data_IF_691124486858
#
_entry.id   IF_691124486858
#
_cell.length_a   1.000
_cell.length_b   1.000
_cell.length_c   1.000
_cell.angle_alpha   90.00
_cell.angle_beta   90.00
_cell.angle_gamma   90.00
#
_symmetry.space_group_name_H-M   'P 1'
#
loop_
_entity.id
_entity.type
_entity.pdbx_description
1 polymer ?
#
# COMPACT_ATOMS: atom_id res chain seq x y z
N UNK A 1 -6.34 15.40 -8.07
CA UNK A 1 -5.81 14.49 -7.33
C UNK A 1 -5.23 13.39 -8.52
N UNK A 2 -4.37 12.67 -7.95
CA UNK A 2 -4.43 11.51 -9.37
C UNK A 2 -3.81 10.12 -8.68
N UNK A 3 -4.06 9.01 -8.92
CA UNK A 3 -3.74 7.84 -8.16
C UNK A 3 -3.88 6.66 -9.36
N UNK A 4 -3.88 5.38 -8.87
CA UNK A 4 -3.53 4.51 -9.08
C UNK A 4 -4.82 3.40 -8.98
N UNK A 5 -5.73 2.84 -9.17
CA UNK A 5 -6.87 2.03 -9.19
C UNK A 5 -6.74 0.49 -8.97
N UNK A 6 -6.71 -0.47 -7.66
CA UNK A 6 -7.07 -1.47 -7.68
C UNK A 6 -7.55 -2.23 -8.78
N UNK A 7 -7.39 -3.32 -9.57
CA UNK A 7 -8.59 -3.40 -10.38
C UNK A 7 -9.63 -4.09 -9.85
N UNK A 8 -9.87 -4.74 -8.41
CA UNK A 8 -10.87 -5.64 -7.55
C UNK A 8 -11.33 -4.63 -6.88
N UNK A 9 -11.62 -3.38 -7.46
CA UNK A 9 -12.67 -2.49 -6.85
C UNK A 9 -14.21 -1.84 -8.07
N UNK A 10 -15.27 -3.24 -7.23
CA UNK A 10 -16.34 -3.04 -7.88
C UNK A 10 -16.81 -2.01 -8.31
N UNK A 11 -16.72 -0.33 -7.98
CA UNK A 11 -17.03 0.96 -8.82
C UNK A 11 -16.46 0.76 -10.10
N UNK A 12 -15.66 0.01 -10.35
CA UNK A 12 -14.74 0.13 -11.54
C UNK A 12 -15.69 -0.57 -12.88
N UNK A 13 -15.68 0.06 -14.21
CA UNK A 13 -16.47 -0.46 -15.07
C UNK A 13 -16.20 -2.03 -15.49
N UNK A 14 -16.63 -3.13 -15.65
CA UNK A 14 -16.16 -4.05 -16.69
C UNK A 14 -15.29 -4.01 -17.49
N UNK A 15 -15.91 -2.89 -18.59
CA UNK A 15 -15.48 -2.96 -19.44
C UNK A 15 -14.21 -2.11 -19.99
N UNK A 16 -13.53 -1.62 -18.86
CA UNK A 16 -12.39 -0.48 -18.39
C UNK A 16 -11.49 -1.94 -17.73
N UNK A 17 -11.69 -3.17 -17.08
CA UNK A 17 -11.16 -4.14 -17.02
C UNK A 17 -10.53 -5.32 -17.85
N UNK A 18 -11.71 -5.54 -18.67
CA UNK A 18 -11.93 -6.27 -19.71
C UNK A 18 -10.45 -6.34 -21.05
N UNK A 19 -9.48 -7.56 -20.87
CA UNK A 19 -7.98 -7.30 -21.84
C UNK A 19 -7.61 -8.57 -22.15
N UNK A 20 -8.99 -9.38 -22.34
CA UNK A 20 -8.96 -10.64 -23.47
C UNK A 20 -8.67 -10.53 -24.69
N UNK A 21 -9.33 -9.28 -25.04
CA UNK A 21 -9.41 -9.04 -26.47
C UNK A 21 -9.08 -7.66 -26.79
N UNK A 22 -8.13 -7.22 -26.17
CA UNK A 22 -7.62 -5.49 -26.25
C UNK A 22 -6.19 -5.96 -26.98
N UNK A 23 -5.45 -4.89 -27.73
CA UNK A 23 -4.45 -4.60 -28.52
C UNK A 23 -3.74 -4.39 -27.72
N UNK A 24 -2.04 -4.66 -27.49
CA UNK A 24 -0.92 -3.71 -26.41
C UNK A 24 -0.87 -2.77 -27.16
N UNK A 25 -0.68 -1.18 -25.96
CA UNK A 25 -0.84 -0.07 -26.21
C UNK A 25 -1.97 0.18 -26.70
N UNK A 26 -3.16 -0.28 -26.70
CA UNK A 26 -4.40 0.70 -26.49
C UNK A 26 -5.30 1.34 -25.34
N UNK A 27 -4.98 2.24 -24.94
CA UNK A 27 -5.94 3.19 -24.00
C UNK A 27 -7.20 3.13 -24.00
N UNK A 28 -8.05 3.16 -23.12
CA UNK A 28 -9.18 3.54 -23.01
C UNK A 28 -9.76 4.38 -21.41
N UNK A 29 -11.06 5.53 -22.37
CA UNK A 29 -10.94 6.26 -20.93
C UNK A 29 -12.43 6.28 -20.72
N UNK A 30 -12.90 6.10 -19.59
CA UNK A 30 -14.42 6.53 -18.93
C UNK A 30 -14.24 7.85 -18.39
N UNK A 31 -15.09 8.88 -18.93
CA UNK A 31 -15.31 10.04 -18.59
C UNK A 31 -16.74 10.41 -17.33
N UNK A 32 -16.30 10.67 -16.09
CA UNK A 32 -17.69 11.21 -14.93
C UNK A 32 -17.53 12.84 -14.59
N UNK A 33 -18.07 13.28 -14.36
CA UNK A 33 -18.51 14.86 -14.43
C UNK A 33 -17.50 15.27 -13.54
N UNK A 34 -17.21 14.70 -12.85
CA UNK A 34 -15.94 15.21 -11.87
C UNK A 34 -14.83 14.78 -11.53
N UNK A 35 -14.33 13.32 -12.44
CA UNK A 35 -12.85 12.49 -12.51
C UNK A 35 -12.96 11.65 -14.01
N UNK A 36 -12.00 11.37 -14.34
CA UNK A 36 -11.00 10.51 -15.49
C UNK A 36 -10.72 9.45 -15.27
N UNK A 37 -10.90 8.31 -15.63
CA UNK A 37 -10.32 6.81 -15.88
C UNK A 37 -9.70 6.18 -16.63
N UNK A 38 -8.60 6.14 -16.66
CA UNK A 38 -7.79 5.33 -17.70
C UNK A 38 -7.91 3.87 -17.47
N UNK A 39 -7.40 3.58 -18.55
CA UNK A 39 -7.20 1.91 -18.95
C UNK A 39 -6.27 2.18 -19.94
N UNK A 40 -4.86 1.54 -18.86
CA UNK A 40 -4.02 1.25 -20.05
C UNK A 40 -3.25 -0.47 -20.61
N UNK A 41 -3.05 -0.91 -21.53
CA UNK A 41 -2.55 -1.91 -21.46
C UNK A 41 -0.74 -1.82 -21.53
N UNK A 42 0.20 -1.96 -21.01
CA UNK A 42 1.25 -1.76 -21.62
C UNK A 42 2.05 -3.20 -22.17
N UNK A 43 1.28 -4.20 -21.55
CA UNK A 43 1.72 -5.82 -21.77
C UNK A 43 0.42 -6.66 -21.89
N UNK A 44 0.73 -7.66 -22.38
CA UNK A 44 -0.77 -8.57 -22.83
C UNK A 44 -1.16 -8.80 -21.50
N UNK A 45 -2.34 -9.12 -20.83
CA UNK A 45 -2.68 -9.54 -20.01
C UNK A 45 -1.93 -8.64 -18.44
N UNK A 46 -1.55 -7.18 -18.68
CA UNK A 46 -0.78 -6.59 -17.76
C UNK A 46 -2.15 -4.79 -17.79
N UNK A 47 -3.39 -4.71 -17.12
CA UNK A 47 -4.24 -3.53 -17.44
C UNK A 47 -3.51 -2.55 -16.57
N UNK A 48 -3.08 -1.37 -16.57
CA UNK A 48 -2.66 -0.20 -15.50
C UNK A 48 -4.34 0.59 -15.85
N UNK A 49 -4.69 0.89 -14.79
CA UNK A 49 -6.13 2.05 -13.86
C UNK A 49 -5.38 2.70 -13.33
N UNK A 50 -5.36 3.91 -13.69
CA UNK A 50 -5.53 5.51 -13.50
C UNK A 50 -6.80 6.30 -13.05
N UNK A 51 -6.93 7.02 -12.04
CA UNK A 51 -7.37 8.12 -11.69
C UNK A 51 -7.24 9.43 -11.73
N UNK A 52 -7.91 9.99 -12.07
CA UNK A 52 -7.39 11.54 -12.26
C UNK A 52 -8.49 12.55 -12.30
N UNK A 53 -8.46 13.25 -11.27
CA UNK A 53 -9.85 14.32 -11.41
C UNK A 53 -9.74 15.49 -11.49
N UNK A 54 -8.29 15.63 -11.97
CA UNK A 54 -8.10 17.16 -12.89
C UNK A 54 -8.13 17.27 -14.27
N UNK A 55 -8.19 16.05 -14.65
CA UNK A 55 -8.16 16.16 -16.43
C UNK A 55 -9.35 15.48 -17.29
N UNK A 56 -9.78 16.33 -18.35
CA UNK A 56 -10.92 15.26 -19.09
C UNK A 56 -10.86 15.68 -20.26
N UNK A 57 -9.31 15.59 -20.74
CA UNK A 57 -9.12 15.01 -21.68
C UNK A 57 -8.57 13.75 -22.48
N UNK A 58 -8.59 12.86 -22.75
CA UNK A 58 -8.14 11.72 -23.69
C UNK A 58 -6.87 11.85 -24.76
N UNK A 59 -5.65 12.82 -24.14
CA UNK A 59 -4.64 13.49 -24.81
C UNK A 59 -3.82 12.07 -25.02
N UNK A 60 -3.62 11.46 -26.26
CA UNK A 60 -2.36 10.41 -25.87
C UNK A 60 -1.18 10.90 -27.15
N UNK A 61 0.29 10.67 -26.50
CA UNK A 61 1.47 10.92 -26.93
C UNK A 61 1.73 10.21 -28.10
N UNK A 62 2.57 10.56 -29.33
CA UNK A 62 2.75 10.36 -30.57
C UNK A 62 3.91 9.75 -30.21
N UNK A 63 3.66 8.70 -29.49
CA UNK A 63 5.10 7.53 -29.03
C UNK A 63 5.05 6.60 -29.21
N UNK A 64 5.43 5.50 -29.80
CA UNK A 64 5.40 4.32 -30.38
C UNK A 64 4.52 3.16 -28.98
N UNK A 65 4.53 3.73 -27.87
CA UNK A 65 4.28 3.21 -26.51
C UNK A 65 2.41 3.71 -26.87
N UNK A 66 2.18 4.59 -27.30
CA UNK A 66 0.88 5.19 -27.19
C UNK A 66 0.22 5.50 -25.83
N UNK A 67 1.41 6.27 -25.02
CA UNK A 67 1.35 6.65 -23.43
C UNK A 67 0.29 7.34 -23.57
N UNK A 68 -0.85 7.23 -22.96
CA UNK A 68 -1.46 8.84 -22.34
C UNK A 68 -1.08 9.58 -21.65
N UNK A 69 -1.22 10.97 -21.99
CA UNK A 69 -0.35 12.27 -20.96
C UNK A 69 -0.53 11.87 -19.73
N UNK A 70 -1.35 11.80 -19.85
CA UNK A 70 -2.08 11.53 -18.08
C UNK A 70 -1.36 10.32 -17.27
N UNK A 71 -0.51 9.21 -17.86
CA UNK A 71 0.05 8.05 -17.32
C UNK A 71 1.47 8.98 -17.26
N UNK A 72 2.09 9.81 -18.08
CA UNK A 72 3.50 10.75 -18.28
C UNK A 72 3.19 11.10 -16.92
N UNK A 73 2.87 12.18 -16.79
CA UNK A 73 1.99 13.27 -15.52
C UNK A 73 2.45 12.68 -14.23
N UNK A 74 1.35 11.13 -14.42
CA UNK A 74 1.52 10.63 -12.65
C UNK A 74 3.39 9.48 -12.40
N UNK A 75 3.72 9.30 -14.19
CA UNK A 75 4.83 8.83 -13.32
C UNK A 75 6.05 9.90 -12.97
N UNK A 76 6.01 11.02 -13.57
CA UNK A 76 6.98 12.41 -13.41
C UNK A 76 6.48 12.41 -11.74
N UNK A 77 5.26 12.45 -11.39
CA UNK A 77 5.47 13.08 -10.05
C UNK A 77 5.04 11.92 -8.98
N UNK A 78 4.88 10.46 -9.05
CA UNK A 78 5.03 9.73 -7.90
C UNK A 78 6.66 9.28 -7.89
N UNK A 79 7.63 9.62 -8.69
CA UNK A 79 8.84 9.26 -8.45
C UNK A 79 9.36 9.78 -7.08
N UNK A 80 9.04 11.00 -6.62
CA UNK A 80 9.57 12.16 -5.72
C UNK A 80 8.84 10.87 -4.25
N UNK A 81 7.77 10.64 -4.28
CA UNK A 81 7.30 10.00 -2.99
C UNK A 81 8.30 8.65 -2.67
N UNK A 82 8.54 7.81 -4.13
CA UNK A 82 8.99 6.34 -3.82
C UNK A 82 10.54 6.88 -3.97
N UNK A 83 11.22 7.55 -4.06
CA UNK A 83 12.67 8.03 -3.51
C UNK A 83 12.93 8.24 -2.80
N UNK A 84 11.81 8.96 -1.57
CA UNK A 84 12.17 9.38 -0.14
C UNK A 84 11.47 7.95 0.30
N UNK A 85 10.68 7.15 0.25
CA UNK A 85 10.25 6.23 0.77
C UNK A 85 11.41 5.00 1.06
N UNK A 86 11.96 4.84 -0.38
CA UNK A 86 13.12 4.05 -0.26
C UNK A 86 14.16 4.15 0.38
N UNK A 87 14.58 5.46 0.43
CA UNK A 87 15.51 5.80 1.06
C UNK A 87 15.30 6.05 2.89
N UNK A 88 14.42 6.01 3.42
CA UNK A 88 13.63 6.37 4.37
C UNK A 88 12.85 4.75 4.84
N UNK A 89 12.48 3.81 3.99
CA UNK A 89 12.29 2.43 4.86
C UNK A 89 13.75 1.42 4.92
N UNK A 90 14.41 1.51 3.68
CA UNK A 90 15.41 0.61 3.31
C UNK A 90 16.61 1.24 3.42
N UNK A 91 17.04 1.28 4.73
CA UNK A 91 18.17 1.72 5.32
C UNK A 91 19.07 0.38 4.86
N UNK A 92 18.70 -0.46 4.48
CA UNK A 92 19.98 -1.79 3.98
C UNK A 92 20.55 -1.18 2.86
N UNK A 93 20.13 -0.36 1.67
CA UNK A 93 20.40 0.06 0.09
C UNK A 93 21.36 1.01 0.61
N UNK A 94 21.74 1.19 1.65
CA UNK A 94 22.72 2.92 2.12
C UNK A 94 24.18 2.83 1.36
N UNK A 95 24.87 1.68 0.59
CA UNK A 95 26.31 1.53 0.33
C UNK A 95 26.88 2.22 -0.15
N UNK A 96 26.36 3.47 -0.94
CA UNK A 96 27.13 4.09 -2.40
C UNK A 96 26.24 5.64 -1.92
N UNK A 97 25.69 6.25 -0.70
CA UNK A 97 25.22 7.58 -1.11
C UNK A 97 26.45 8.27 -0.46
N UNK A 98 26.38 9.63 -1.40
CA UNK A 98 27.57 10.52 -1.43
C UNK A 98 27.43 11.80 0.09
N UNK A 99 28.35 12.26 0.28
CA UNK A 99 27.65 13.38 2.02
C UNK A 99 26.70 14.12 1.55
N UNK A 100 26.84 14.67 0.15
CA UNK A 100 25.80 15.67 -0.25
C UNK A 100 24.52 14.97 -0.67
N UNK A 101 24.19 13.70 -0.79
CA UNK A 101 22.85 13.39 -0.75
C UNK A 101 22.20 13.08 0.38
N UNK A 102 23.09 12.20 1.64
CA UNK A 102 22.95 12.68 2.93
C UNK A 102 21.86 13.63 3.32
N UNK A 103 23.02 14.76 3.21
CA UNK A 103 22.66 15.88 3.75
C UNK A 103 21.09 16.79 3.08
N UNK A 104 21.08 16.45 1.89
CA UNK A 104 19.77 16.61 1.01
C UNK A 104 18.73 15.81 1.52
N UNK A 105 18.57 14.85 1.86
CA UNK A 105 17.95 13.55 2.71
C UNK A 105 17.45 13.80 3.90
N UNK A 106 18.34 14.48 4.90
CA UNK A 106 18.20 14.86 6.14
C UNK A 106 17.73 16.19 6.14
N UNK A 107 18.13 16.96 5.40
CA UNK A 107 16.66 18.27 5.27
C UNK A 107 15.36 18.14 4.69
N UNK A 108 15.40 17.08 3.54
CA UNK A 108 14.10 16.63 3.46
C UNK A 108 13.56 16.10 4.59
N UNK A 109 13.82 15.20 5.51
CA UNK A 109 13.19 15.02 6.28
C UNK A 109 12.58 15.95 7.35
N UNK A 110 13.57 16.34 7.57
CA UNK A 110 13.40 18.24 8.66
C UNK A 110 12.12 18.49 8.20
N UNK A 111 12.10 18.81 7.10
CA UNK A 111 10.87 19.96 6.22
C UNK A 111 9.71 19.13 6.57
N UNK A 112 9.93 17.94 6.20
CA UNK A 112 8.54 16.68 6.27
C UNK A 112 8.01 16.57 7.40
N UNK A 113 8.36 16.64 8.38
CA UNK A 113 8.68 15.98 9.61
C UNK A 113 7.70 16.77 10.47
N UNK A 114 7.39 18.08 10.28
CA UNK A 114 6.43 18.89 11.34
C UNK A 114 4.82 19.19 10.69
N UNK A 115 5.22 19.43 9.02
CA UNK A 115 3.88 18.67 8.78
C UNK A 115 2.76 17.56 8.69
N UNK A 116 4.04 16.45 8.67
CA UNK A 116 3.58 14.99 8.69
C UNK A 116 2.80 14.77 10.41
N UNK A 117 3.87 15.29 11.32
CA UNK A 117 3.49 15.53 12.96
C UNK A 117 1.65 15.73 13.08
N UNK A 118 1.57 17.34 12.42
CA UNK A 118 0.48 17.91 12.45
C UNK A 118 -0.55 17.65 11.78
N UNK A 119 -0.50 16.05 11.17
CA UNK A 119 -1.61 15.40 10.82
C UNK A 119 -2.49 14.35 11.62
N UNK A 120 -3.74 14.91 11.91
CA UNK A 120 -4.93 14.29 13.24
C UNK A 120 -5.43 12.92 12.26
N UNK A 121 -5.23 12.67 10.82
CA UNK A 121 -5.46 11.52 10.35
C UNK A 121 -4.12 10.35 9.58
N UNK A 122 -4.08 9.50 10.40
CA UNK A 122 -2.94 8.58 9.56
C UNK A 122 -3.44 7.95 8.24
N UNK A 123 -2.12 8.16 7.80
CA UNK A 123 -2.16 7.53 5.86
C UNK A 123 -2.96 6.22 5.75
N UNK A 124 -3.59 5.98 5.00
CA UNK A 124 -4.43 4.63 4.64
C UNK A 124 -3.42 3.34 4.57
N UNK A 125 -1.86 3.98 4.30
CA UNK A 125 -0.92 2.76 3.99
C UNK A 125 -0.22 2.45 5.37
N UNK A 126 0.12 1.24 5.86
CA UNK A 126 0.48 0.70 7.09
C UNK A 126 2.37 1.52 6.99
N UNK A 127 2.83 1.58 6.21
CA UNK A 127 3.86 1.84 5.80
C UNK A 127 4.44 3.19 6.28
N UNK A 128 3.14 4.32 5.75
CA UNK A 128 3.24 5.48 6.27
C UNK A 128 2.36 5.75 7.35
N UNK A 129 1.52 5.19 7.67
CA UNK A 129 1.07 5.46 9.09
C UNK A 129 2.08 4.75 10.32
N UNK A 130 3.02 3.73 10.09
CA UNK A 130 3.30 3.63 11.23
C UNK A 130 4.93 5.07 11.51
N UNK A 131 5.12 5.58 10.10
CA UNK A 131 5.88 6.81 10.24
C UNK A 131 5.24 7.81 11.19
N UNK A 132 3.87 7.85 10.32
CA UNK A 132 3.06 9.14 11.44
C UNK A 132 2.80 8.48 12.80
N UNK A 133 2.97 7.52 13.27
CA UNK A 133 2.94 6.92 14.64
C UNK A 133 4.66 7.74 15.15
N UNK A 134 5.24 6.72 14.63
CA UNK A 134 6.31 7.27 15.38
C UNK A 134 6.36 8.57 15.87
N UNK A 135 6.83 9.36 14.51
CA UNK A 135 6.41 11.10 14.96
C UNK A 135 5.67 11.49 16.07
N UNK A 136 4.53 11.04 16.06
CA UNK A 136 3.41 11.42 16.91
C UNK A 136 3.98 11.03 18.38
N UNK A 137 4.47 9.51 18.90
CA UNK A 137 5.33 9.09 19.79
C UNK A 137 6.30 9.87 20.43
N UNK A 138 7.00 10.58 19.44
CA UNK A 138 8.36 10.92 19.85
C UNK A 138 8.19 12.81 20.27
N UNK A 139 6.75 12.76 19.99
CA UNK A 139 6.41 14.53 21.01
C UNK A 139 6.07 14.54 22.27
N UNK A 140 5.61 13.31 22.81
CA UNK A 140 5.15 12.74 23.88
C UNK A 140 6.61 12.43 25.43
N UNK A 141 7.46 13.09 24.96
CA UNK A 141 8.10 12.69 26.54
C UNK A 141 8.50 13.54 27.25
N UNK A 142 7.40 14.69 27.96
CA UNK A 142 7.76 14.78 29.12
C UNK A 142 6.84 14.36 30.27
N UNK A 143 6.99 13.42 31.48
CA UNK A 143 6.68 13.06 32.78
C UNK A 143 7.09 11.89 33.09
N UNK A 144 7.40 11.35 34.36
CA UNK A 144 7.61 10.10 34.51
C UNK A 144 7.26 9.64 35.62
N UNK A 145 7.14 8.07 35.63
CA UNK A 145 6.77 7.10 36.26
C UNK A 145 5.77 6.37 36.18
N UNK A 146 5.30 4.68 35.91
CA UNK A 146 5.52 4.13 36.75
C UNK A 146 4.98 2.86 36.02
N UNK A 147 5.52 1.44 36.17
CA UNK A 147 5.90 0.33 35.89
C UNK A 147 5.07 -0.45 34.90
N UNK A 148 5.69 -1.03 34.36
CA UNK A 148 5.34 -2.63 33.54
C UNK A 148 4.58 -2.42 32.36
N UNK A 149 4.99 -2.97 31.06
CA UNK A 149 4.96 -4.22 30.57
C UNK A 149 5.53 -3.81 28.79
N UNK A 150 6.85 -4.62 28.39
CA UNK A 150 7.28 -4.47 27.06
C UNK A 150 6.02 -6.03 26.77
N UNK A 151 5.63 -5.35 24.98
CA UNK A 151 5.23 -6.40 24.08
C UNK A 151 5.78 -6.15 22.95
N UNK A 152 6.58 -6.64 22.45
CA UNK A 152 6.54 -6.90 21.03
C UNK A 152 5.63 -7.61 20.18
N UNK A 153 5.29 -7.45 19.38
CA UNK A 153 4.37 -7.65 18.42
C UNK A 153 4.76 -8.17 17.32
N UNK A 154 5.03 -9.19 17.23
CA UNK A 154 5.56 -10.48 16.09
C UNK A 154 4.12 -11.18 16.05
N UNK A 155 4.24 -11.08 14.20
CA UNK A 155 2.98 -11.63 13.66
C UNK A 155 2.65 -13.03 14.42
N UNK A 156 1.69 -13.21 14.88
CA UNK A 156 1.25 -14.31 15.14
C UNK A 156 1.20 -15.70 14.13
N UNK A 157 2.50 -16.67 14.26
CA UNK A 157 1.95 -17.55 13.08
C UNK A 157 1.20 -19.10 13.32
N UNK A 158 -0.15 -18.73 12.32
CA UNK A 158 -0.93 -19.51 12.47
C UNK A 158 -0.75 -21.40 12.47
N UNK A 159 -1.22 -21.46 13.99
CA UNK A 159 -1.13 -23.88 14.06
C UNK A 159 -2.04 -24.27 13.20
N UNK A 160 -1.44 -25.22 13.44
CA UNK A 160 -2.84 -26.35 12.85
C UNK A 160 -3.18 -26.75 14.03
N UNK A 161 -4.70 -27.24 13.71
CA UNK A 161 -5.65 -27.58 14.61
C UNK A 161 -5.22 -28.83 14.84
N UNK A 162 -5.47 -29.07 16.20
CA UNK A 162 -4.64 -30.15 17.05
C UNK A 162 -5.61 -31.79 17.12
N UNK A 163 -7.26 -31.50 16.36
CA UNK A 163 -8.25 -31.99 16.42
C UNK A 163 -8.51 -33.09 15.19
N UNK A 164 -7.66 -32.12 13.95
CA UNK A 164 -7.96 -32.21 12.57
C UNK A 164 -6.91 -33.49 11.97
N UNK A 165 -7.15 -34.63 11.40
CA UNK A 165 -6.07 -35.25 10.87
C UNK A 165 -5.15 -34.55 9.81
N UNK A 166 -4.21 -35.37 9.73
CA UNK A 166 -2.76 -34.55 9.06
C UNK A 166 -3.23 -34.35 7.64
N UNK A 167 -4.35 -35.09 6.72
CA UNK A 167 -4.89 -34.74 5.78
C UNK A 167 -4.93 -33.72 5.21
N UNK A 168 -6.13 -33.41 6.18
CA UNK A 168 -7.28 -31.87 6.28
C UNK A 168 -6.16 -30.49 6.99
N UNK A 169 -4.93 -30.03 7.43
CA UNK A 169 -4.32 -29.16 7.50
C UNK A 169 -5.04 -27.98 7.62
N UNK A 170 -5.85 -27.87 8.46
CA UNK A 170 -6.32 -26.57 8.87
C UNK A 170 -5.89 -25.82 9.97
N UNK A 171 -5.05 -24.58 9.29
CA UNK A 171 -4.26 -23.80 9.83
C UNK A 171 -5.13 -22.18 10.65
N UNK A 172 -4.71 -22.50 11.55
CA UNK A 172 -5.75 -20.92 12.07
C UNK A 172 -4.65 -20.47 13.38
N UNK A 173 -5.69 -19.44 13.78
CA UNK A 173 -4.44 -18.59 15.59
C UNK A 173 -5.59 -18.70 16.74
N UNK A 174 -6.77 -19.09 16.26
CA UNK A 174 -7.49 -18.95 17.47
C UNK A 174 -7.27 -20.36 18.24
N UNK A 175 -7.38 -19.99 19.76
CA UNK A 175 -7.10 -21.29 20.59
C UNK A 175 -8.65 -21.00 21.58
N UNK A 176 -9.23 -22.73 21.93
CA UNK A 176 -9.89 -22.68 22.93
C UNK A 176 -9.70 -22.15 24.31
N UNK A 177 -11.00 -21.31 24.76
CA UNK A 177 -10.81 -20.74 26.13
C UNK A 177 -10.82 -21.53 27.35
N UNK A 178 -11.06 -22.92 27.24
CA UNK A 178 -10.96 -23.68 28.38
C UNK A 178 -9.48 -24.49 28.69
N UNK A 179 -8.83 -25.01 27.14
CA UNK A 179 -7.57 -25.93 27.19
C UNK A 179 -6.61 -24.88 26.61
N UNK A 180 -6.58 -24.05 25.82
CA UNK A 180 -5.42 -23.55 25.36
C UNK A 180 -5.15 -23.91 23.93
N UNK A 181 -6.05 -24.85 23.43
CA UNK A 181 -5.28 -25.81 22.24
C UNK A 181 -5.69 -24.91 20.84
N UNK A 182 -5.20 -25.13 20.03
CA UNK A 182 -5.10 -24.67 18.55
C UNK A 182 -6.72 -25.52 17.61
N UNK A 183 -7.54 -24.84 17.47
CA UNK A 183 -9.06 -25.76 17.44
C UNK A 183 -9.73 -24.95 15.97
N UNK A 184 -9.75 -25.21 14.85
CA UNK A 184 -10.56 -25.15 13.44
C UNK A 184 -11.54 -25.01 14.17
N UNK A 185 -12.46 -24.05 13.09
CA UNK A 185 -14.12 -23.64 13.69
C UNK A 185 -14.96 -24.96 13.70
N UNK A 186 -14.68 -25.98 12.78
CA UNK A 186 -15.38 -27.45 12.82
C UNK A 186 -15.70 -28.11 13.81
N UNK A 187 -13.89 -27.99 14.59
CA UNK A 187 -13.41 -29.17 15.88
C UNK A 187 -13.96 -27.93 17.32
N UNK A 188 -14.26 -26.63 16.86
CA UNK A 188 -14.70 -25.92 17.80
C UNK A 188 -16.20 -26.00 18.70
N UNK A 189 -16.89 -26.80 17.86
CA UNK A 189 -18.52 -27.29 17.96
C UNK A 189 -18.37 -28.84 18.44
N UNK A 190 -17.61 -29.39 18.60
CA UNK A 190 -17.77 -30.85 18.60
C UNK A 190 -16.19 -31.29 20.27
N UNK A 191 -15.61 -30.14 20.30
CA UNK A 191 -14.63 -30.49 21.15
C UNK A 191 -14.95 -29.25 22.06
N UNK A 192 -15.18 -28.37 22.29
CA UNK A 192 -15.24 -27.11 22.83
C UNK A 192 -17.02 -26.62 22.71
#
# INVERSE_FOLDING_TARGET
MVGTVRKNKPELPPALLASKEREVFSPKFAFTPTTTLVSYLPKKNKNVVLLITLYRDGSISDRDDRKPIIIMDYNRNKGGVDNLDMRTIRPGCLTRATREEQLLEQLGKALVAPPIERRKNVPRTEASAQIVKAFQSAGLSDRPDDQASTSTFKASKRKRCQFCPKEKDNKMNNTCFKCNKYICKGCSLSYC
#
